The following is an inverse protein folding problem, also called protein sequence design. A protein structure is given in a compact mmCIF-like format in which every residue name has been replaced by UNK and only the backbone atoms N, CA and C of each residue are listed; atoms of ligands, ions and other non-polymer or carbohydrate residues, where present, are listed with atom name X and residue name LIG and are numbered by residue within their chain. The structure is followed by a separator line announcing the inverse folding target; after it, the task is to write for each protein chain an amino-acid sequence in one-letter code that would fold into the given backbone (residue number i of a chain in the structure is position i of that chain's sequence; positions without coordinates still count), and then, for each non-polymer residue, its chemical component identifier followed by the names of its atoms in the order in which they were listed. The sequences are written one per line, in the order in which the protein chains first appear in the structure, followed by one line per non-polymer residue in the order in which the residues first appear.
data_IF_045348030739
#
_entry.id   IF_045348030739
#
_cell.length_a   1.000
_cell.length_b   1.000
_cell.length_c   1.000
_cell.angle_alpha   90.00
_cell.angle_beta   90.00
_cell.angle_gamma   90.00
#
_symmetry.space_group_name_H-M   'P 1'
#
loop_
_entity.id
_entity.type
_entity.pdbx_description
1 polymer ?
#
# COMPACT_ATOMS: atom_id res chain seq x y z
N UNK A 1 -22.12 14.58 3.91
CA UNK A 1 -21.92 14.12 2.69
C UNK A 1 -20.25 13.48 3.51
N UNK A 2 -19.91 11.85 3.35
CA UNK A 2 -18.89 11.32 3.33
C UNK A 2 -18.32 10.62 2.57
N UNK A 3 -17.22 11.02 1.36
CA UNK A 3 -16.87 10.69 0.09
C UNK A 3 -15.99 9.78 0.40
N UNK A 4 -16.05 8.44 0.03
CA UNK A 4 -15.38 7.47 0.13
C UNK A 4 -15.06 6.20 -1.17
N UNK A 5 -14.13 5.76 -1.04
CA UNK A 5 -13.78 4.65 -2.44
C UNK A 5 -13.89 3.82 -2.28
N UNK A 6 -14.19 2.72 -3.22
CA UNK A 6 -14.29 1.57 -3.33
C UNK A 6 -12.99 0.42 -3.57
N UNK A 7 -12.62 -0.19 -2.47
CA UNK A 7 -11.57 -0.95 -3.46
C UNK A 7 -12.02 -1.96 -4.35
N UNK A 8 -11.00 -2.26 -5.46
CA UNK A 8 -11.70 -2.89 -6.83
C UNK A 8 -11.83 -4.99 -5.92
N UNK A 9 -10.94 -5.11 -5.48
CA UNK A 9 -11.28 -6.29 -4.49
C UNK A 9 -11.87 -6.14 -2.57
N UNK A 10 -12.80 -6.47 -2.52
CA UNK A 10 -13.08 -6.33 -0.98
C UNK A 10 -15.03 -6.71 -1.06
N UNK A 11 -15.17 -7.04 0.66
CA UNK A 11 -16.74 -7.81 0.52
C UNK A 11 -17.56 -6.38 0.29
N UNK A 12 -17.70 -5.79 -0.01
CA UNK A 12 -18.57 -4.53 -1.02
C UNK A 12 -18.62 -4.67 -1.97
N UNK A 13 -17.43 -4.85 -2.78
CA UNK A 13 -17.79 -5.64 -4.28
C UNK A 13 -18.12 -6.50 -4.41
N UNK A 14 -18.05 -7.86 -3.80
CA UNK A 14 -18.38 -8.66 -3.87
C UNK A 14 -19.63 -9.13 -3.89
N UNK A 15 -20.36 -8.16 -2.35
CA UNK A 15 -21.84 -8.28 -2.12
C UNK A 15 -22.72 -7.26 -3.19
N UNK A 16 -22.15 -6.55 -3.93
CA UNK A 16 -22.92 -5.50 -4.91
C UNK A 16 -22.58 -6.71 -5.89
N UNK A 17 -21.46 -7.63 -6.69
CA UNK A 17 -21.93 -8.24 -7.66
C UNK A 17 -22.93 -10.02 -7.01
N UNK A 18 -22.53 -9.81 -5.57
CA UNK A 18 -24.06 -10.89 -5.60
C UNK A 18 -25.48 -11.18 -5.37
N UNK A 19 -25.50 -9.83 -4.94
CA UNK A 19 -26.09 -9.53 -4.73
C UNK A 19 -27.69 -8.82 -5.89
N UNK A 20 -26.60 -8.75 -7.30
CA UNK A 20 -26.86 -8.45 -8.52
C UNK A 20 -27.64 -6.86 -8.12
N UNK A 21 -26.93 -6.09 -7.66
CA UNK A 21 -27.16 -4.27 -6.93
C UNK A 21 -26.33 -3.65 -8.00
N UNK A 22 -24.92 -4.27 -8.73
CA UNK A 22 -24.28 -3.46 -9.76
C UNK A 22 -24.86 -2.92 -10.81
N UNK A 23 -25.89 -3.48 -11.24
CA UNK A 23 -26.23 -3.45 -12.41
C UNK A 23 -27.21 -2.01 -12.18
N UNK A 24 -27.34 -1.32 -10.85
CA UNK A 24 -27.80 0.17 -10.87
C UNK A 24 -26.82 1.76 -10.72
N UNK A 25 -25.56 0.92 -10.76
CA UNK A 25 -24.36 1.79 -10.12
C UNK A 25 -23.15 1.85 -11.45
N UNK A 26 -22.59 2.72 -11.93
CA UNK A 26 -21.58 2.65 -12.75
C UNK A 26 -20.17 3.65 -11.70
N UNK A 27 -19.03 2.71 -11.73
CA UNK A 27 -18.33 3.33 -11.70
C UNK A 27 -17.46 3.81 -12.59
N UNK A 28 -16.14 4.75 -11.98
CA UNK A 28 -15.03 5.25 -12.44
C UNK A 28 -14.14 5.07 -11.25
N UNK A 29 -12.86 4.25 -12.51
CA UNK A 29 -11.16 4.04 -11.87
C UNK A 29 -10.68 5.01 -11.47
N UNK A 30 -10.12 5.36 -10.27
CA UNK A 30 -9.55 6.35 -10.37
C UNK A 30 -8.03 6.17 -10.85
N UNK A 31 -7.76 6.92 -11.31
CA UNK A 31 -6.63 6.91 -12.36
C UNK A 31 -5.16 7.02 -11.53
N UNK A 32 -5.01 8.10 -10.41
CA UNK A 32 -3.93 8.77 -10.36
C UNK A 32 -3.75 8.70 -8.25
N UNK A 33 -3.03 8.02 -7.95
CA UNK A 33 -2.36 8.29 -5.78
C UNK A 33 -1.69 9.26 -5.72
N UNK A 34 -1.87 10.41 -5.43
CA UNK A 34 -0.86 11.46 -4.67
C UNK A 34 -0.70 11.47 -3.49
N UNK A 35 0.44 12.15 -2.95
CA UNK A 35 1.12 12.26 -1.80
C UNK A 35 1.46 13.61 -1.58
N UNK A 36 1.69 14.14 -0.05
CA UNK A 36 2.17 15.17 0.01
C UNK A 36 3.44 14.85 0.46
N UNK A 37 4.57 15.42 -0.13
CA UNK A 37 6.35 15.04 -0.02
C UNK A 37 6.98 16.47 -0.03
N UNK A 38 7.67 16.64 0.86
CA UNK A 38 8.27 17.99 0.57
C UNK A 38 7.82 19.77 -0.20
N UNK A 39 6.54 19.87 0.91
CA UNK A 39 5.75 20.53 0.39
C UNK A 39 5.28 20.87 -1.43
N UNK A 40 5.00 19.44 -1.81
CA UNK A 40 4.61 19.18 -3.18
C UNK A 40 3.80 18.35 -3.14
N UNK A 41 2.52 18.17 -3.92
CA UNK A 41 1.62 17.03 -4.46
C UNK A 41 2.50 16.57 -5.21
N UNK A 42 2.55 15.33 -5.30
CA UNK A 42 3.52 14.39 -6.00
C UNK A 42 2.84 12.77 -6.11
N UNK A 43 3.08 12.35 -7.71
CA UNK A 43 2.31 11.34 -7.98
C UNK A 43 2.97 10.02 -7.20
N UNK A 44 2.02 9.27 -6.48
CA UNK A 44 2.58 7.63 -5.99
C UNK A 44 3.15 6.63 -7.29
N UNK A 45 4.11 5.96 -7.10
CA UNK A 45 4.40 5.29 -8.20
C UNK A 45 3.33 3.68 -8.01
N UNK A 46 2.42 3.34 -8.23
CA UNK A 46 1.23 2.49 -7.88
C UNK A 46 1.15 1.16 -8.68
N UNK A 47 2.28 0.99 -10.19
CA UNK A 47 2.26 0.31 -10.74
C UNK A 47 4.21 -0.31 -10.99
N UNK A 48 4.39 -1.19 -11.57
CA UNK A 48 5.97 -1.49 -12.12
C UNK A 48 6.39 -0.71 -12.93
N UNK A 49 5.02 0.01 -13.65
CA UNK A 49 5.62 0.65 -14.99
C UNK A 49 5.88 2.13 -14.69
N UNK A 50 5.10 2.68 -13.17
CA UNK A 50 5.23 3.88 -12.69
C UNK A 50 6.61 3.72 -11.91
N UNK A 51 6.90 3.17 -11.07
CA UNK A 51 8.20 2.89 -10.91
C UNK A 51 9.47 3.02 -11.47
N UNK A 52 9.25 2.04 -12.49
CA UNK A 52 10.28 2.46 -13.66
C UNK A 52 10.13 3.86 -14.31
N UNK A 53 9.29 4.61 -13.93
CA UNK A 53 8.56 5.81 -14.61
C UNK A 53 9.58 6.93 -14.09
N UNK A 54 9.30 7.07 -12.49
CA UNK A 54 9.33 8.16 -11.91
C UNK A 54 10.47 8.39 -11.48
N UNK A 55 10.81 10.10 -11.73
CA UNK A 55 12.23 10.40 -11.43
C UNK A 55 12.74 10.69 -9.65
N UNK A 56 11.45 10.46 -8.84
CA UNK A 56 11.10 11.06 -7.48
C UNK A 56 11.75 9.67 -6.45
N UNK A 57 12.01 9.02 -7.04
CA UNK A 57 13.15 7.74 -6.51
C UNK A 57 14.46 6.71 -7.12
N UNK A 58 15.03 7.31 -6.56
CA UNK A 58 16.71 6.35 -7.17
C UNK A 58 16.46 5.27 -7.81
N UNK A 59 17.35 4.36 -8.28
CA UNK A 59 17.43 3.18 -9.29
C UNK A 59 17.32 2.01 -8.11
N UNK A 60 18.32 2.62 -6.63
CA UNK A 60 18.50 1.47 -5.46
C UNK A 60 17.38 1.02 -5.20
N UNK A 61 16.33 2.96 -4.77
CA UNK A 61 15.27 2.93 -4.26
C UNK A 61 14.16 1.95 -4.78
N UNK A 62 13.89 1.73 -6.00
CA UNK A 62 13.16 1.23 -6.64
C UNK A 62 13.18 0.03 -6.55
N UNK A 63 14.14 -0.50 -6.52
CA UNK A 63 15.01 -1.91 -6.54
C UNK A 63 14.48 -2.59 -5.34
N UNK A 64 14.54 -1.65 -3.92
CA UNK A 64 14.45 -1.85 -3.12
C UNK A 64 12.45 -2.08 -2.33
N UNK A 65 12.14 -0.98 -3.16
CA UNK A 65 10.66 -0.85 -3.00
C UNK A 65 9.92 -2.18 -3.77
N UNK A 66 10.18 -2.67 -5.13
CA UNK A 66 9.76 -3.96 -5.63
C UNK A 66 10.20 -4.98 -4.69
N UNK A 67 11.47 -5.21 -4.06
CA UNK A 67 12.09 -6.46 -3.79
C UNK A 67 10.82 -6.76 -2.69
N UNK A 68 10.45 -5.45 -1.56
CA UNK A 68 9.67 -5.35 -0.63
C UNK A 68 8.28 -5.60 -0.99
N UNK A 69 7.81 -5.24 -1.97
CA UNK A 69 6.15 -5.16 -2.51
C UNK A 69 6.15 -7.13 -2.84
N UNK A 70 6.65 -7.01 -3.65
CA UNK A 70 6.93 -8.73 -4.16
C UNK A 70 7.29 -9.93 -2.83
N UNK A 71 7.90 -9.56 -1.35
CA UNK A 71 8.01 -10.07 -0.66
C UNK A 71 6.88 -10.51 -0.04
N UNK A 72 6.22 -9.21 0.13
CA UNK A 72 4.65 -9.27 0.93
C UNK A 72 3.82 -9.85 0.08
N UNK A 73 3.67 -9.82 -0.93
CA UNK A 73 2.96 -10.25 -2.02
C UNK A 73 2.80 -11.98 -2.23
N UNK A 74 4.53 -12.70 -1.89
CA UNK A 74 4.87 -13.78 -2.09
C UNK A 74 4.81 -14.47 -0.90
N UNK A 75 4.24 -13.88 -0.03
CA UNK A 75 4.47 -15.05 1.83
C UNK A 75 2.94 -15.75 1.47
N UNK A 76 3.16 -16.72 2.12
CA UNK A 76 2.47 -17.78 2.56
C UNK A 76 2.35 -17.40 3.96
N UNK A 77 0.77 -17.85 4.41
CA UNK A 77 0.16 -17.77 5.33
C UNK A 77 1.44 -18.23 6.58
N UNK A 78 1.73 -19.18 6.63
CA UNK A 78 3.51 -19.62 7.44
C UNK A 78 4.40 -18.81 7.65
N UNK A 79 4.60 -18.41 6.09
CA UNK A 79 5.74 -17.60 6.22
C UNK A 79 5.87 -15.83 6.99
N UNK A 80 4.32 -15.28 6.66
CA UNK A 80 3.93 -14.23 7.68
C UNK A 80 3.75 -14.70 8.75
N UNK A 81 3.41 -15.70 9.14
CA UNK A 81 3.28 -15.30 10.59
C UNK A 81 4.55 -15.87 11.49
N UNK A 82 5.78 -16.40 10.72
CA UNK A 82 7.08 -16.83 11.30
C UNK A 82 7.84 -14.97 11.05
N UNK A 83 7.74 -13.86 10.05
CA UNK A 83 8.06 -12.99 9.97
C UNK A 83 7.98 -11.84 10.64
N UNK A 84 6.38 -12.13 11.00
CA UNK A 84 5.98 -10.91 11.44
C UNK A 84 5.50 -11.39 13.56
N UNK A 85 6.18 -12.27 13.63
CA UNK A 85 5.59 -12.83 14.79
C UNK A 85 6.67 -11.94 16.04
N UNK A 86 7.67 -11.29 15.75
CA UNK A 86 8.33 -10.45 16.80
C UNK A 86 8.12 -9.04 16.51
N UNK A 87 7.09 -8.70 15.55
CA UNK A 87 6.37 -7.03 15.22
C UNK A 87 4.81 -7.04 15.32
N UNK A 88 4.40 -8.16 16.79
CA UNK A 88 3.04 -7.88 16.86
C UNK A 88 2.45 -6.63 17.43
N UNK A 89 3.75 -6.36 18.88
CA UNK A 89 3.75 -4.77 19.52
C UNK A 89 4.33 -3.52 19.04
N UNK A 90 4.83 -3.90 18.09
CA UNK A 90 5.32 -2.77 16.91
C UNK A 90 4.46 -2.20 15.76
N UNK A 91 5.27 -1.12 15.52
CA UNK A 91 4.39 0.18 14.70
C UNK A 91 4.68 -0.70 12.97
N UNK A 92 4.09 -0.59 12.48
CA UNK A 92 4.30 -0.59 10.46
C UNK A 92 5.70 -0.05 10.41
N UNK A 93 6.00 1.37 10.53
CA UNK A 93 7.04 2.51 10.47
C UNK A 93 8.37 1.69 10.79
N UNK A 94 8.00 1.51 12.17
CA UNK A 94 9.51 0.42 12.80
C UNK A 94 10.05 -0.75 11.65
N UNK A 95 9.22 -2.03 11.21
CA UNK A 95 9.45 -2.89 10.41
C UNK A 95 9.87 -2.57 9.66
N UNK A 96 9.32 -1.02 8.81
CA UNK A 96 10.12 -0.51 6.97
C UNK A 96 11.08 -0.30 7.81
N UNK A 97 11.22 0.64 8.83
CA UNK A 97 12.93 1.25 9.43
C UNK A 97 13.99 -0.14 9.46
N UNK A 98 13.36 -0.97 9.76
CA UNK A 98 14.58 -2.48 9.74
C UNK A 98 14.31 -3.20 8.44
N UNK A 99 13.79 -3.56 8.19
CA UNK A 99 13.96 -3.71 6.61
C UNK A 99 14.99 -2.85 5.77
N UNK A 100 15.33 -1.66 6.21
CA UNK A 100 16.09 -0.47 5.45
C UNK A 100 15.86 0.33 4.51
N UNK A 101 14.02 -0.02 4.52
CA UNK A 101 13.58 1.42 3.87
C UNK A 101 14.65 2.86 4.03
N UNK A 102 14.48 3.80 2.84
CA UNK A 102 14.73 4.75 3.14
C UNK A 102 13.13 5.57 3.11
N UNK A 103 13.52 7.25 4.26
CA UNK A 103 12.54 7.60 4.92
C UNK A 103 11.21 7.76 3.64
N UNK A 104 11.67 8.45 2.15
CA UNK A 104 10.90 8.32 1.39
C UNK A 104 10.64 6.99 0.89
N UNK A 105 10.60 6.04 0.61
CA UNK A 105 9.93 5.04 0.63
C UNK A 105 8.97 4.49 1.86
N UNK A 106 9.26 4.81 2.91
CA UNK A 106 8.70 4.39 4.11
C UNK A 106 7.52 5.03 3.80
N UNK A 107 7.18 6.91 3.65
CA UNK A 107 6.22 7.55 3.18
C UNK A 107 5.42 7.22 2.49
N UNK A 108 5.61 6.66 1.29
CA UNK A 108 5.32 5.86 -0.06
C UNK A 108 4.79 4.87 0.60
N UNK A 109 5.17 3.81 1.32
CA UNK A 109 4.60 2.53 1.68
C UNK A 109 3.49 2.53 2.74
N UNK A 110 3.78 3.48 3.69
CA UNK A 110 2.97 3.78 5.32
C UNK A 110 1.26 4.41 4.76
N UNK A 111 1.85 5.56 4.03
CA UNK A 111 0.90 6.64 4.14
C UNK A 111 0.34 6.19 2.14
N UNK A 112 0.60 5.78 1.52
CA UNK A 112 0.16 5.85 0.16
C UNK A 112 -0.27 4.10 -0.62
N UNK A 113 0.14 3.60 0.21
CA UNK A 113 -0.18 1.99 0.25
C UNK A 113 -0.61 1.47 1.19
N UNK A 114 -0.22 1.15 2.12
CA UNK A 114 -0.91 1.25 3.45
C UNK A 114 -2.48 1.93 3.59
N UNK A 115 -2.06 3.25 3.28
CA UNK A 115 -3.19 4.23 3.85
C UNK A 115 -3.33 4.15 5.22
N UNK A 116 -2.46 3.96 5.94
CA UNK A 116 -1.94 3.93 7.39
C UNK A 116 -1.61 5.36 8.20
N UNK A 117 -1.16 5.74 9.46
CA UNK A 117 -0.12 6.52 10.41
C UNK A 117 0.81 5.87 10.97
N UNK A 118 1.48 6.63 11.44
CA UNK A 118 2.37 6.64 12.30
C UNK A 118 2.32 5.47 13.15
N UNK A 119 1.12 5.32 13.94
CA UNK A 119 0.30 4.42 14.68
C UNK A 119 -0.04 3.13 13.95
N UNK A 120 0.01 2.43 13.16
CA UNK A 120 -0.81 2.00 12.70
C UNK A 120 0.48 0.50 12.98
N UNK A 121 -0.43 -0.92 13.41
CA UNK A 121 0.21 -1.56 14.16
C UNK A 121 1.20 -2.72 12.71
N UNK A 122 1.88 -2.85 13.26
CA UNK A 122 2.53 -3.84 11.90
C UNK A 122 1.61 -4.83 11.29
N UNK A 123 0.82 -5.58 11.80
CA UNK A 123 0.04 -6.46 11.10
C UNK A 123 -0.96 -5.88 10.29
N UNK A 124 -1.71 -4.75 10.74
CA UNK A 124 -2.81 -4.06 10.39
C UNK A 124 -2.04 -3.28 8.64
N UNK A 125 -0.79 -2.75 8.54
CA UNK A 125 0.01 -2.48 7.69
C UNK A 125 0.06 -3.30 6.18
N UNK A 126 0.15 -5.13 6.68
CA UNK A 126 -0.07 -5.75 6.14
C UNK A 126 -1.05 -6.43 5.03
N UNK A 127 -1.85 -6.26 5.82
CA UNK A 127 -3.45 -6.75 5.56
C UNK A 127 -3.52 -6.12 4.57
#
# INVERSE_FOLDING_TARGET
MTPKLLFSRGPLVELLISSNIARYAEFRCVTRVLTWLSDKLTPVPCSRADVFATEAVSIVEKRMLMKMLTSIVGYNEEEMNNEFKDWTDKTFQEYLTHKGLTPNLIHYVLYAIAGGTNSMPCLEGVR
#
